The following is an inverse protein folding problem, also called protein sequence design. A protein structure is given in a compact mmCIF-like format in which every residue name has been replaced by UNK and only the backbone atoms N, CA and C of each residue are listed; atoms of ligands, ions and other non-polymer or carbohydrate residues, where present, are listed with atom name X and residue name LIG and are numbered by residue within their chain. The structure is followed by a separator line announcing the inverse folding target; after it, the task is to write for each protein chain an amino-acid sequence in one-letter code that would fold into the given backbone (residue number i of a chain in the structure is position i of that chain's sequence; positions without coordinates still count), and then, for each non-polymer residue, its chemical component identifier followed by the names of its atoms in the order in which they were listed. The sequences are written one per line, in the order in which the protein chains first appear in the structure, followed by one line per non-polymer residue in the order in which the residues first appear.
data_IF_926170872808
#
_entry.id   IF_926170872808
#
_cell.length_a   1.000
_cell.length_b   1.000
_cell.length_c   1.000
_cell.angle_alpha   90.00
_cell.angle_beta   90.00
_cell.angle_gamma   90.00
#
_symmetry.space_group_name_H-M   'P 1'
#
loop_
_entity.id
_entity.type
_entity.pdbx_description
1 polymer ?
#
# COMPACT_ATOMS: atom_id res chain seq x y z
N UNK A 1 -41.76 -4.25 24.15
CA UNK A 1 -40.98 -5.32 23.79
C UNK A 1 -39.95 -4.47 21.70
N UNK A 2 -41.43 -3.85 21.02
CA UNK A 2 -40.87 -3.49 19.90
C UNK A 2 -39.41 -2.24 20.03
N UNK A 3 -39.82 -1.68 21.61
CA UNK A 3 -38.38 -0.83 21.32
C UNK A 3 -37.07 -1.34 21.39
N UNK A 4 -37.28 -2.68 22.24
CA UNK A 4 -35.99 -3.49 22.14
C UNK A 4 -35.22 -3.73 21.30
N UNK A 5 -36.18 -4.39 20.07
CA UNK A 5 -35.78 -5.10 18.94
C UNK A 5 -35.40 -3.83 18.02
N UNK A 6 -35.95 -2.60 17.91
CA UNK A 6 -34.82 -1.60 17.43
C UNK A 6 -33.61 -1.69 17.91
N UNK A 7 -33.66 -1.78 18.63
CA UNK A 7 -32.28 -1.42 19.54
C UNK A 7 -31.23 -2.40 19.35
N UNK A 8 -31.61 -3.64 19.25
CA UNK A 8 -30.79 -4.81 18.37
C UNK A 8 -30.43 -4.89 17.21
N UNK A 9 -31.38 -4.06 16.53
CA UNK A 9 -30.97 -3.69 14.89
C UNK A 9 -30.35 -2.99 14.91
N UNK A 10 -29.82 -1.87 15.32
CA UNK A 10 -29.26 -0.27 15.97
C UNK A 10 -27.55 -1.22 15.39
N UNK A 11 -27.47 -2.60 16.61
CA UNK A 11 -25.97 -2.71 16.79
C UNK A 11 -25.44 -3.26 16.34
N UNK A 12 -26.47 -4.32 15.30
CA UNK A 12 -25.95 -5.28 14.11
C UNK A 12 -25.41 -4.31 12.79
N UNK A 13 -26.00 -2.98 12.97
CA UNK A 13 -25.36 -2.35 11.66
C UNK A 13 -24.09 -1.99 11.06
N UNK A 14 -23.80 -1.60 12.75
CA UNK A 14 -22.51 -1.07 12.64
C UNK A 14 -20.90 -2.10 12.42
N UNK A 15 -21.70 -2.84 13.01
CA UNK A 15 -20.35 -4.25 12.64
C UNK A 15 -19.68 -4.07 11.70
N UNK A 16 -20.42 -3.78 10.17
CA UNK A 16 -19.78 -4.61 9.02
C UNK A 16 -19.51 -3.34 8.10
N UNK A 17 -18.95 -2.32 8.35
CA UNK A 17 -18.32 -1.00 7.42
C UNK A 17 -17.01 -1.36 7.40
N UNK A 18 -16.53 -2.00 6.79
CA UNK A 18 -14.57 -1.30 6.03
C UNK A 18 -14.73 -0.68 5.43
N UNK A 19 -13.91 0.38 5.83
CA UNK A 19 -13.32 1.14 5.27
C UNK A 19 -12.48 1.69 4.38
N UNK A 20 -12.15 0.30 3.84
CA UNK A 20 -10.93 0.29 2.96
C UNK A 20 -11.27 0.31 1.46
N UNK A 21 -10.31 1.48 0.47
CA UNK A 21 -10.44 2.31 -0.44
C UNK A 21 -9.75 1.55 -1.68
N UNK A 22 -11.14 0.79 -2.35
CA UNK A 22 -9.91 0.23 -4.01
C UNK A 22 -10.10 1.14 -5.08
N UNK A 23 -9.25 1.66 -5.83
CA UNK A 23 -9.41 2.02 -6.84
C UNK A 23 -9.03 1.07 -8.36
N UNK A 24 -10.09 0.74 -9.30
CA UNK A 24 -10.07 0.07 -10.25
C UNK A 24 -10.16 -1.33 -9.60
N UNK A 25 -10.36 -2.23 -8.90
CA UNK A 25 -10.82 -3.56 -8.13
C UNK A 25 -11.72 -2.90 -6.77
N UNK A 26 -12.45 -4.51 -6.69
CA UNK A 26 -13.98 -4.70 -6.04
C UNK A 26 -12.96 -5.67 -4.79
N UNK A 27 -11.95 -6.06 -4.65
CA UNK A 27 -11.25 -6.85 -3.75
C UNK A 27 -9.83 -6.16 -3.34
N UNK A 28 -9.63 -4.94 -2.40
CA UNK A 28 -9.22 -3.98 -1.69
C UNK A 28 -8.37 -5.19 -0.55
N UNK A 29 -6.94 -5.42 -0.95
CA UNK A 29 -6.09 -6.59 -0.30
C UNK A 29 -5.36 -5.39 0.80
N UNK A 30 -5.39 -4.18 0.70
CA UNK A 30 -4.69 -3.01 1.82
C UNK A 30 -5.62 -1.91 2.18
N UNK A 31 -5.22 -1.22 2.88
CA UNK A 31 -5.94 0.14 3.35
C UNK A 31 -6.26 1.48 2.12
N UNK A 32 -5.34 1.16 1.08
CA UNK A 32 -5.63 1.91 -0.07
C UNK A 32 -4.97 0.52 -0.96
N UNK A 33 -5.87 -0.21 -2.27
CA UNK A 33 -5.43 -0.96 -3.49
C UNK A 33 -5.35 -0.25 -4.76
N UNK A 34 -4.41 0.11 -5.58
CA UNK A 34 -4.96 0.93 -6.83
C UNK A 34 -4.62 -0.27 -7.77
N UNK A 35 -5.13 -0.79 -8.75
CA UNK A 35 -5.40 -1.91 -9.93
C UNK A 35 -5.41 -0.26 -11.44
N UNK A 36 -3.93 -0.73 -11.68
CA UNK A 36 -3.87 -0.15 -12.88
C UNK A 36 -4.21 -0.67 -13.88
N UNK A 37 -4.74 -1.63 -14.54
CA UNK A 37 -5.32 -2.55 -15.51
C UNK A 37 -6.77 -2.88 -15.40
N UNK A 38 -7.18 -3.26 -13.51
CA UNK A 38 -8.72 -3.30 -13.83
C UNK A 38 -8.87 -5.07 -13.81
N UNK A 39 -7.57 -5.96 -13.79
CA UNK A 39 -7.85 -6.73 -14.25
C UNK A 39 -7.71 -7.97 -12.82
N UNK A 40 -7.64 -7.46 -11.66
CA UNK A 40 -7.72 -8.36 -9.99
C UNK A 40 -9.15 -9.20 -10.30
N UNK A 41 -9.15 -10.25 -9.77
CA UNK A 41 -10.34 -10.95 -9.62
C UNK A 41 -11.24 -10.30 -8.54
N UNK A 42 -12.79 -10.76 -8.55
CA UNK A 42 -13.12 -10.06 -7.60
C UNK A 42 -13.63 -10.69 -6.20
N UNK A 43 -12.66 -11.66 -5.88
CA UNK A 43 -11.92 -12.69 -4.79
C UNK A 43 -10.95 -13.11 -4.71
N UNK A 44 -10.07 -13.82 -3.95
CA UNK A 44 -9.25 -14.00 -3.64
C UNK A 44 -7.51 -13.48 -4.20
N UNK A 45 -6.61 -13.59 -4.41
CA UNK A 45 -5.13 -12.95 -4.19
C UNK A 45 -4.99 -12.64 -5.69
N UNK A 46 -4.70 -12.06 -6.74
CA UNK A 46 -4.62 -11.20 -8.01
C UNK A 46 -2.88 -12.37 -8.38
N UNK A 47 -2.91 -12.19 -9.47
CA UNK A 47 -1.73 -13.61 -10.01
C UNK A 47 -0.36 -12.57 -9.85
N UNK A 48 0.62 -12.74 -10.67
CA UNK A 48 2.33 -12.10 -10.18
C UNK A 48 1.84 -11.19 -11.33
N UNK A 49 1.51 -11.06 -12.51
CA UNK A 49 1.58 -10.09 -13.37
C UNK A 49 0.45 -9.53 -12.67
N UNK A 50 -0.67 -9.18 -12.45
CA UNK A 50 -1.64 -8.48 -12.21
C UNK A 50 -0.99 -8.02 -10.75
N UNK A 51 -0.58 -8.34 -9.91
CA UNK A 51 -0.21 -7.74 -9.01
C UNK A 51 0.91 -6.79 -9.32
N UNK A 52 1.65 -7.16 -10.24
CA UNK A 52 2.49 -6.36 -10.52
C UNK A 52 2.03 -4.91 -11.24
N UNK A 53 1.19 -4.40 -11.94
CA UNK A 53 0.40 -3.31 -12.41
C UNK A 53 -0.33 -2.26 -11.30
N UNK A 54 -0.71 -2.92 -9.74
CA UNK A 54 -0.84 -2.20 -8.87
C UNK A 54 0.22 -1.77 -7.92
N UNK A 55 -0.80 -0.69 -6.97
CA UNK A 55 -0.14 -0.01 -5.72
C UNK A 55 -0.96 -0.29 -4.50
N UNK A 56 -0.27 -0.84 -3.26
CA UNK A 56 -0.90 -1.27 -2.40
C UNK A 56 0.16 -0.65 -1.16
N UNK A 57 -0.96 0.15 -0.22
CA UNK A 57 -0.96 0.38 0.95
C UNK A 57 -1.51 -0.19 2.10
N UNK A 58 -0.75 -1.40 3.12
CA UNK A 58 -1.01 -1.29 4.50
C UNK A 58 -1.28 -0.49 5.44
N UNK A 59 -1.88 -1.34 6.58
CA UNK A 59 -2.15 -0.25 7.86
C UNK A 59 -1.13 0.23 8.70
N UNK A 60 -0.20 -1.20 8.52
CA UNK A 60 1.27 -0.58 8.78
C UNK A 60 2.12 0.10 8.42
N UNK A 61 1.62 1.03 7.09
CA UNK A 61 2.25 2.35 6.82
C UNK A 61 2.98 2.15 5.84
N UNK A 62 3.22 0.58 5.61
CA UNK A 62 3.93 0.28 4.55
C UNK A 62 3.22 0.42 3.12
N UNK A 63 3.52 0.89 1.97
CA UNK A 63 3.51 0.88 0.36
C UNK A 63 4.33 0.56 -0.75
N UNK A 64 3.91 -0.20 -1.34
CA UNK A 64 5.23 -0.96 -2.53
C UNK A 64 3.90 -1.21 -3.68
N UNK A 65 4.79 -1.06 -5.08
CA UNK A 65 4.16 -1.23 -6.13
C UNK A 65 4.47 -2.98 -6.73
N UNK A 66 3.56 -3.59 -7.37
CA UNK A 66 3.99 -5.01 -7.86
C UNK A 66 4.12 -5.78 -7.03
N UNK A 67 3.49 -5.54 -6.10
CA UNK A 67 3.19 -6.80 -4.52
C UNK A 67 1.78 -6.57 -3.94
N UNK A 68 1.64 -7.85 -3.84
CA UNK A 68 0.15 -8.14 -2.73
C UNK A 68 0.35 -7.83 -0.90
N UNK A 69 1.70 -7.92 -0.74
CA UNK A 69 2.13 -8.04 0.13
C UNK A 69 3.43 -7.11 0.70
N UNK A 70 3.13 -5.65 1.00
CA UNK A 70 3.96 -4.62 1.36
C UNK A 70 4.40 -4.63 2.47
N UNK A 71 6.04 -4.38 2.33
CA UNK A 71 6.98 -4.79 3.58
C UNK A 71 7.71 -3.50 4.09
N UNK A 72 7.70 -2.75 3.02
CA UNK A 72 8.65 -1.57 3.46
C UNK A 72 7.78 -0.63 3.11
N UNK A 73 8.55 0.42 3.68
CA UNK A 73 7.68 2.24 3.55
C UNK A 73 7.55 2.71 2.15
N UNK A 74 8.58 2.37 1.36
CA UNK A 74 7.99 3.11 0.03
C UNK A 74 9.53 2.31 -0.89
N UNK A 75 9.04 2.05 -1.35
CA UNK A 75 10.22 0.71 -2.69
C UNK A 75 10.01 1.45 -3.93
N UNK A 76 10.73 1.88 -4.51
CA UNK A 76 11.53 2.39 -6.10
C UNK A 76 11.83 1.52 -6.91
N UNK A 77 11.23 0.30 -7.81
CA UNK A 77 12.00 -0.22 -8.38
C UNK A 77 12.27 0.16 -9.74
N UNK A 78 13.65 0.07 -9.94
CA UNK A 78 14.27 1.08 -10.68
C UNK A 78 13.83 0.04 -12.17
N UNK A 79 13.38 -1.18 -12.27
CA UNK A 79 13.51 -2.21 -13.29
C UNK A 79 12.37 -3.79 -12.81
N UNK A 80 11.70 -3.91 -13.05
CA UNK A 80 10.65 -4.98 -13.01
C UNK A 80 11.48 -6.24 -12.46
N UNK A 81 11.47 -6.55 -11.17
CA UNK A 81 12.50 -7.51 -10.37
C UNK A 81 13.35 -7.57 -9.43
N UNK A 82 13.39 -6.07 -9.54
CA UNK A 82 14.71 -5.42 -8.99
C UNK A 82 14.53 -4.17 -8.24
N UNK A 83 14.00 -4.60 -7.27
CA UNK A 83 13.53 -3.24 -6.39
C UNK A 83 14.11 -3.67 -5.09
N UNK A 84 15.77 -2.38 -5.47
CA UNK A 84 16.30 -2.31 -4.27
C UNK A 84 16.34 -1.31 -3.08
N UNK A 85 16.41 -1.62 -1.87
CA UNK A 85 16.28 -1.08 -0.76
C UNK A 85 16.61 0.59 -1.03
N UNK A 86 15.64 1.43 -0.11
CA UNK A 86 15.94 2.33 -0.59
C UNK A 86 17.25 3.09 0.45
N UNK A 87 17.18 2.20 1.71
CA UNK A 87 18.19 1.96 2.81
C UNK A 87 19.63 2.23 1.70
N UNK A 88 19.14 1.67 0.49
CA UNK A 88 21.11 1.27 -0.25
C UNK A 88 21.23 2.89 -0.97
N UNK A 89 20.52 3.88 -1.58
CA UNK A 89 21.12 4.93 -1.62
C UNK A 89 21.63 5.98 -0.80
N UNK A 90 21.04 5.85 0.84
CA UNK A 90 21.92 6.59 1.69
C UNK A 90 23.74 5.88 1.79
N UNK A 91 23.59 5.07 1.70
CA UNK A 91 25.81 4.71 1.22
C UNK A 91 25.93 4.80 -0.14
N UNK A 92 25.43 5.79 -1.10
CA UNK A 92 25.93 6.07 -2.00
C UNK A 92 25.87 7.77 -1.94
N UNK A 93 26.84 8.05 -1.50
CA UNK A 93 27.43 9.13 -1.35
C UNK A 93 26.82 10.45 -2.44
N UNK A 94 26.40 10.76 -1.54
CA UNK A 94 25.83 12.30 -2.38
C UNK A 94 25.52 12.97 -0.77
N UNK A 95 26.52 14.34 -1.10
CA UNK A 95 26.17 15.33 0.26
C UNK A 95 27.39 15.47 1.42
N UNK A 96 28.85 15.14 0.37
CA UNK A 96 29.92 16.22 1.10
C UNK A 96 29.81 17.35 0.56
N UNK A 97 29.12 17.81 1.68
CA UNK A 97 29.09 19.90 1.43
C UNK A 97 30.79 20.08 1.59
N UNK A 98 31.52 20.63 0.75
CA UNK A 98 32.64 21.25 0.79
C UNK A 98 32.85 21.92 2.18
N UNK A 99 32.38 22.00 3.45
CA UNK A 99 32.96 23.32 4.60
C UNK A 99 34.27 24.04 3.73
N UNK A 100 33.52 25.34 2.94
CA UNK A 100 34.53 26.68 2.68
C UNK A 100 35.35 26.33 4.07
N UNK A 101 36.36 26.18 4.29
CA UNK A 101 37.39 26.53 5.36
C UNK A 101 38.20 27.91 4.85
N UNK A 102 37.69 29.09 4.95
CA UNK A 102 38.51 30.07 4.75
C UNK A 102 40.19 29.70 5.01
N UNK A 103 40.74 30.29 3.71
CA UNK A 103 42.18 30.30 3.58
C UNK A 103 42.29 31.56 4.11
N UNK A 104 42.84 31.78 5.35
CA UNK A 104 43.68 32.88 5.55
C UNK A 104 44.89 32.23 4.96
#
# INVERSE_FOLDING_TARGET
MKKKICLIGMIIIKTSLFSQVGINTSNPLGTFHVDGSKDNPSSGDPSISQASNGLIAASAGNLELGTITPTRKWTRCKTWGLCKKFDDLKRKNVLSFPSLSCIL
#
